data_IF_396600369552
#
_entry.id   IF_396600369552
#
_cell.length_a   1.000
_cell.length_b   1.000
_cell.length_c   1.000
_cell.angle_alpha   90.00
_cell.angle_beta   90.00
_cell.angle_gamma   90.00
#
_symmetry.space_group_name_H-M   'P 1'
#
loop_
_entity.id
_entity.type
_entity.pdbx_description
1 polymer ?
#
# COMPACT_ATOMS: atom_id res chain seq x y z
N UNK A 1 21.73 20.96 6.25
CA UNK A 1 21.87 20.41 7.38
C UNK A 1 20.71 20.77 8.60
N UNK A 2 20.07 19.69 8.64
CA UNK A 2 18.90 20.02 9.87
C UNK A 2 19.25 19.56 11.49
N UNK A 3 19.10 20.39 11.95
CA UNK A 3 20.46 20.26 13.14
C UNK A 3 20.10 19.21 14.05
N UNK A 4 20.45 18.08 14.52
CA UNK A 4 20.22 16.81 15.21
C UNK A 4 20.12 17.11 16.69
N UNK A 5 19.65 18.28 17.13
CA UNK A 5 19.04 19.10 18.49
C UNK A 5 17.55 19.03 19.05
N UNK A 6 16.76 18.84 17.82
CA UNK A 6 15.44 19.10 18.19
C UNK A 6 14.78 17.87 18.26
N UNK A 7 14.87 16.70 18.04
CA UNK A 7 14.36 14.98 18.21
C UNK A 7 14.63 14.94 19.37
N UNK A 8 15.94 15.46 19.83
CA UNK A 8 16.33 14.80 21.52
C UNK A 8 15.64 16.09 22.85
N UNK A 9 15.41 17.19 22.11
CA UNK A 9 14.73 17.97 22.89
C UNK A 9 13.10 17.41 23.13
N UNK A 10 12.73 17.24 22.14
CA UNK A 10 10.96 16.46 22.20
C UNK A 10 11.00 15.26 22.64
N UNK A 11 12.21 14.02 22.93
CA UNK A 11 11.94 13.28 23.46
C UNK A 11 12.59 13.56 25.25
N UNK A 12 12.82 14.45 25.42
CA UNK A 12 13.12 15.13 26.91
C UNK A 12 12.58 15.31 27.29
N UNK A 13 11.38 16.51 26.64
CA UNK A 13 9.93 16.87 27.34
C UNK A 13 8.85 16.01 27.06
N UNK A 14 9.18 14.49 26.25
CA UNK A 14 7.69 13.38 26.44
C UNK A 14 8.31 12.60 27.86
N UNK A 15 9.65 12.35 27.99
CA UNK A 15 9.98 11.99 29.51
C UNK A 15 9.30 12.48 30.66
N UNK A 16 9.75 14.04 30.95
CA UNK A 16 9.32 14.58 31.90
C UNK A 16 7.78 14.56 32.33
N UNK A 17 6.95 15.00 30.85
CA UNK A 17 5.48 14.68 31.18
C UNK A 17 5.20 13.36 31.50
N UNK A 18 5.26 12.61 31.05
CA UNK A 18 5.15 11.34 31.56
C UNK A 18 5.38 10.99 32.86
N UNK A 19 6.72 11.33 33.22
CA UNK A 19 7.02 11.15 35.09
C UNK A 19 5.89 11.82 35.72
N UNK A 20 5.53 13.20 35.22
CA UNK A 20 4.49 13.97 36.00
C UNK A 20 3.17 13.40 35.98
N UNK A 21 2.58 12.37 34.87
CA UNK A 21 1.61 11.53 34.56
C UNK A 21 1.59 10.55 35.84
N UNK A 22 3.07 9.64 35.43
CA UNK A 22 3.41 8.72 36.74
C UNK A 22 2.79 9.01 37.74
N UNK A 23 3.62 10.20 38.29
CA UNK A 23 3.35 10.43 40.02
C UNK A 23 1.89 11.08 40.55
N UNK A 24 1.26 12.00 39.07
CA UNK A 24 0.05 12.46 39.20
C UNK A 24 -1.37 11.02 39.41
N UNK A 25 -0.89 10.26 38.80
CA UNK A 25 -1.24 8.52 39.32
C UNK A 25 -0.67 7.50 39.77
N UNK A 26 0.15 7.76 40.42
CA UNK A 26 0.47 6.49 41.36
C UNK A 26 0.50 5.28 40.64
N UNK A 27 0.46 5.34 39.38
CA UNK A 27 0.80 3.79 38.43
C UNK A 27 2.06 3.99 37.74
N UNK A 28 3.36 2.89 37.80
CA UNK A 28 3.65 2.69 37.63
C UNK A 28 3.40 2.04 35.99
N UNK A 29 4.34 2.63 34.46
CA UNK A 29 3.87 1.97 33.16
C UNK A 29 4.13 0.98 33.10
N UNK A 30 4.15 -0.16 32.90
CA UNK A 30 4.11 -1.44 32.55
C UNK A 30 4.51 -1.04 30.85
N UNK A 31 5.39 -2.16 30.80
CA UNK A 31 6.20 -1.46 29.31
C UNK A 31 6.69 -0.42 28.99
N UNK A 32 7.36 0.32 29.76
CA UNK A 32 8.17 1.70 28.78
C UNK A 32 9.38 1.16 28.83
N UNK A 33 10.11 1.09 27.79
CA UNK A 33 11.33 0.65 27.10
C UNK A 33 11.54 1.92 26.57
N UNK A 34 12.96 2.66 27.41
CA UNK A 34 13.42 3.42 26.84
C UNK A 34 13.89 3.74 25.40
N UNK A 35 14.00 4.78 24.48
CA UNK A 35 14.26 4.58 22.77
C UNK A 35 15.71 4.00 23.07
N UNK A 36 16.57 3.91 23.58
CA UNK A 36 18.29 3.30 23.60
C UNK A 36 17.78 1.61 24.19
N UNK A 37 16.46 1.44 25.32
CA UNK A 37 16.23 0.11 25.76
C UNK A 37 15.39 -1.08 24.50
N UNK A 38 14.99 0.00 24.03
CA UNK A 38 14.32 -0.84 22.34
C UNK A 38 15.13 -1.40 22.05
N UNK A 39 16.39 -2.66 22.38
CA UNK A 39 17.03 -2.78 21.47
C UNK A 39 16.83 -4.46 20.97
N UNK A 40 16.97 -4.00 19.59
CA UNK A 40 17.61 -5.29 18.40
C UNK A 40 16.42 -6.32 18.19
N UNK A 41 16.25 -7.19 19.31
CA UNK A 41 15.04 -8.29 18.77
C UNK A 41 14.20 -8.09 18.37
N UNK A 42 13.10 -7.39 18.49
CA UNK A 42 12.15 -7.13 17.64
C UNK A 42 12.17 -6.20 16.39
N UNK A 43 13.63 -5.39 16.04
CA UNK A 43 13.82 -4.82 14.75
C UNK A 43 14.55 -5.93 13.90
N UNK A 44 15.39 -7.07 14.03
CA UNK A 44 15.62 -8.64 13.05
C UNK A 44 14.74 -9.10 12.93
N UNK A 45 13.22 -8.91 14.00
CA UNK A 45 12.02 -9.68 13.28
C UNK A 45 11.50 -9.00 12.57
N UNK A 46 11.62 -7.52 12.22
CA UNK A 46 10.25 -6.25 11.58
C UNK A 46 11.39 -6.47 10.30
N UNK A 47 12.74 -6.53 10.41
CA UNK A 47 13.47 -6.55 8.76
C UNK A 47 13.15 -7.71 8.48
N UNK A 48 12.94 -8.86 8.76
CA UNK A 48 12.75 -10.66 8.72
C UNK A 48 11.28 -10.43 8.14
N UNK A 49 10.17 -9.85 8.33
CA UNK A 49 9.03 -10.06 8.23
C UNK A 49 8.76 -8.53 7.00
N UNK A 50 9.64 -7.22 7.15
CA UNK A 50 9.34 -6.92 5.57
C UNK A 50 10.22 -7.76 4.33
N UNK A 51 11.54 -8.63 4.31
CA UNK A 51 12.30 -9.00 3.56
C UNK A 51 11.27 -10.27 3.21
N UNK A 52 10.44 -11.13 4.43
CA UNK A 52 9.24 -11.99 4.04
C UNK A 52 7.99 -11.52 2.87
N UNK A 53 7.81 -10.07 2.76
CA UNK A 53 6.78 -9.50 2.00
C UNK A 53 7.46 -8.80 0.87
N UNK A 54 8.27 -8.92 0.59
CA UNK A 54 8.95 -8.22 -0.86
C UNK A 54 8.60 -8.81 -2.51
N UNK A 55 7.46 -10.16 -1.82
CA UNK A 55 6.19 -10.43 -3.06
C UNK A 55 5.21 -10.43 -2.74
N UNK A 56 4.38 -9.42 -3.07
CA UNK A 56 3.06 -9.44 -2.48
C UNK A 56 2.31 -9.81 -3.81
N UNK A 57 1.02 -10.21 -3.65
CA UNK A 57 0.59 -10.56 -4.20
C UNK A 57 -0.05 -9.03 -4.96
N UNK A 58 -0.81 -8.93 -6.53
CA UNK A 58 -1.01 -8.02 -7.43
C UNK A 58 -1.79 -6.83 -6.76
N UNK A 59 -3.25 -7.38 -6.25
CA UNK A 59 -4.20 -7.18 -5.59
C UNK A 59 -3.98 -6.03 -4.45
N UNK A 60 -3.17 -6.70 -3.50
CA UNK A 60 -2.70 -6.71 -1.87
C UNK A 60 -1.64 -5.26 -2.32
N UNK A 61 -0.69 -5.27 -3.37
CA UNK A 61 0.07 -3.97 -3.65
C UNK A 61 -0.74 -3.48 -3.87
N UNK A 62 -1.37 -3.14 -5.04
CA UNK A 62 -2.62 -1.89 -5.78
C UNK A 62 -3.05 -1.62 -4.08
N UNK A 63 -3.70 -2.33 -3.47
CA UNK A 63 -4.48 -1.49 -2.58
C UNK A 63 -3.81 -0.76 -1.70
N UNK A 64 -2.03 -1.49 -1.04
CA UNK A 64 -1.46 -1.13 -0.05
C UNK A 64 -0.62 0.48 -0.66
N UNK A 65 -1.15 0.71 -1.97
CA UNK A 65 -0.37 2.52 -2.62
C UNK A 65 -1.19 3.11 -2.19
N UNK A 66 -2.87 2.96 -1.63
CA UNK A 66 -3.73 3.74 -0.96
C UNK A 66 -4.42 4.60 -1.85
N UNK A 67 -4.49 4.37 -2.89
CA UNK A 67 -5.36 5.04 -3.86
C UNK A 67 -6.85 5.52 -3.56
N UNK A 68 -7.07 7.17 -3.43
CA UNK A 68 -8.58 7.05 -2.87
C UNK A 68 -9.58 6.80 -3.95
N UNK A 69 -10.71 5.93 -2.96
CA UNK A 69 -11.41 5.45 -4.12
C UNK A 69 -11.21 3.80 -4.66
N UNK A 70 -10.11 3.37 -4.72
CA UNK A 70 -9.34 1.69 -4.60
C UNK A 70 -9.57 1.45 -3.36
N UNK A 71 -10.73 0.62 -3.37
CA UNK A 71 -9.91 -0.76 -2.21
C UNK A 71 -9.94 -2.04 -2.38
N UNK A 72 -10.20 -2.91 -1.88
CA UNK A 72 -9.47 -4.21 -1.88
C UNK A 72 -10.45 -4.89 -3.50
N UNK A 73 -11.50 -4.66 -3.08
CA UNK A 73 -12.41 -5.25 -4.32
C UNK A 73 -11.77 -4.88 -5.76
N UNK A 74 -11.76 -3.50 -5.55
CA UNK A 74 -11.17 -2.82 -7.39
C UNK A 74 -9.86 -2.97 -7.49
N UNK A 75 -9.09 -3.33 -6.60
CA UNK A 75 -7.45 -3.44 -6.76
C UNK A 75 -7.53 -4.76 -7.08
N UNK A 76 -8.69 -5.95 -6.52
CA UNK A 76 -9.31 -7.31 -7.54
C UNK A 76 -8.94 -7.49 -8.85
N UNK A 77 -10.29 -6.49 -9.16
CA UNK A 77 -10.86 -6.14 -10.63
C UNK A 77 -9.53 -5.69 -11.41
N UNK A 78 -8.96 -4.60 -10.66
CA UNK A 78 -7.46 -4.15 -11.60
C UNK A 78 -6.34 -5.13 -11.76
N UNK A 79 -5.93 -5.62 -10.75
CA UNK A 79 -5.45 -6.82 -10.81
C UNK A 79 -5.50 -8.23 -12.07
N UNK A 80 -6.89 -8.04 -11.86
CA UNK A 80 -6.96 -9.02 -12.97
C UNK A 80 -7.35 -8.46 -14.57
N UNK A 81 -7.41 -7.12 -14.74
CA UNK A 81 -7.33 -6.80 -15.72
C UNK A 81 -5.95 -6.86 -16.93
N UNK A 82 -4.66 -6.31 -15.35
CA UNK A 82 -3.74 -5.56 -16.02
C UNK A 82 -2.91 -6.95 -16.22
N UNK A 83 -3.15 -7.77 -14.86
CA UNK A 83 -2.41 -9.16 -15.01
C UNK A 83 -1.13 -8.91 -14.69
N UNK A 84 0.03 -7.35 -14.45
CA UNK A 84 1.31 -6.77 -13.88
C UNK A 84 1.05 -5.10 -14.20
N UNK A 85 2.09 -5.37 -12.77
CA UNK A 85 2.11 -4.07 -12.05
C UNK A 85 2.89 -3.12 -13.20
N UNK A 86 3.30 -3.98 -14.31
CA UNK A 86 3.93 -2.77 -15.48
C UNK A 86 2.78 -2.15 -16.22
N UNK A 87 2.05 -3.37 -16.68
CA UNK A 87 1.14 -2.84 -17.42
C UNK A 87 -0.18 -1.56 -16.80
N UNK A 88 -0.29 -2.07 -15.73
CA UNK A 88 -1.23 -0.73 -14.83
C UNK A 88 -0.50 0.32 -14.93
N UNK A 89 1.27 0.44 -14.80
CA UNK A 89 1.55 1.67 -14.65
C UNK A 89 1.71 2.43 -16.00
N UNK A 90 1.58 1.10 -17.23
CA UNK A 90 2.02 2.03 -18.60
C UNK A 90 0.42 2.52 -18.85
N UNK A 91 -0.79 1.60 -18.87
CA UNK A 91 -1.88 1.96 -18.82
C UNK A 91 -1.95 3.70 -18.36
N UNK A 92 -1.58 3.51 -16.87
CA UNK A 92 -2.15 4.79 -15.86
C UNK A 92 -1.55 5.71 -15.98
N UNK A 93 -0.11 6.05 -16.80
CA UNK A 93 0.47 6.72 -17.00
C UNK A 93 0.04 7.40 -18.44
N UNK A 94 -0.42 6.50 -19.66
CA UNK A 94 -1.18 6.83 -20.73
C UNK A 94 -2.40 8.17 -20.38
N UNK A 95 -3.50 7.20 -19.56
CA UNK A 95 -4.83 7.62 -18.84
C UNK A 95 -4.36 8.81 -18.09
N UNK A 96 -3.39 9.07 -17.41
CA UNK A 96 -2.84 10.78 -16.78
C UNK A 96 -2.72 11.45 -17.99
N UNK A 97 -2.08 11.36 -19.14
CA UNK A 97 -1.73 12.61 -20.03
C UNK A 97 -2.83 12.45 -21.05
N UNK A 98 -3.94 11.66 -21.25
CA UNK A 98 -4.83 11.85 -22.49
C UNK A 98 -5.64 12.80 -21.91
N UNK A 99 -6.51 13.64 -23.40
CA UNK A 99 -7.40 14.54 -22.83
C UNK A 99 -8.34 13.62 -22.55
N UNK A 100 -9.27 12.77 -23.04
CA UNK A 100 -10.21 11.76 -22.87
C UNK A 100 -9.44 10.13 -21.80
N UNK A 101 -9.79 10.22 -20.45
CA UNK A 101 -9.22 8.88 -20.02
C UNK A 101 -10.00 7.91 -20.40
N UNK A 102 -11.05 7.86 -21.27
CA UNK A 102 -12.15 6.58 -21.49
C UNK A 102 -11.14 6.25 -22.79
N UNK A 103 -10.44 6.76 -23.74
CA UNK A 103 -9.73 6.78 -24.70
C UNK A 103 -8.95 5.58 -24.94
N UNK A 104 -8.26 5.79 -24.02
CA UNK A 104 -7.23 4.44 -23.51
C UNK A 104 -7.11 3.79 -22.29
N UNK A 105 -8.38 4.31 -21.16
CA UNK A 105 -8.16 3.19 -19.54
C UNK A 105 -9.62 2.45 -20.69
N UNK A 106 -9.42 0.65 -20.46
CA UNK A 106 -10.37 0.26 -20.80
C UNK A 106 -11.42 0.01 -20.32
N UNK A 107 -12.67 -0.36 -20.75
CA UNK A 107 -13.60 -0.31 -20.25
C UNK A 107 -13.84 -1.61 -19.42
N UNK A 108 -13.85 -1.77 -18.21
CA UNK A 108 -14.23 -2.58 -17.19
C UNK A 108 -15.64 -2.70 -16.22
N UNK A 109 -15.35 -3.97 -16.28
CA UNK A 109 -17.16 -3.95 -15.44
C UNK A 109 -16.73 -3.61 -13.61
N UNK A 110 -17.74 -2.49 -12.91
CA UNK A 110 -17.24 -1.91 -12.33
C UNK A 110 -16.20 -1.48 -11.59
N UNK A 111 -15.82 -0.55 -13.09
CA UNK A 111 -14.66 0.54 -12.74
C UNK A 111 -15.45 1.73 -13.81
N UNK A 112 -15.87 2.57 -13.32
CA UNK A 112 -15.97 4.06 -13.25
C UNK A 112 -15.25 5.25 -13.63
N UNK A 113 -15.64 6.53 -13.84
CA UNK A 113 -14.67 7.83 -13.44
C UNK A 113 -14.20 8.00 -12.62
N UNK A 114 -14.82 7.49 -11.00
CA UNK A 114 -14.46 7.72 -10.02
C UNK A 114 -12.93 7.54 -9.88
N UNK A 115 -13.14 5.79 -9.82
CA UNK A 115 -11.67 5.28 -10.33
C UNK A 115 -10.69 5.28 -10.82
N UNK A 116 -11.00 5.82 -12.29
CA UNK A 116 -10.42 6.77 -13.74
C UNK A 116 -9.43 8.02 -13.49
N UNK A 117 -10.31 8.38 -12.41
CA UNK A 117 -9.86 9.91 -12.48
C UNK A 117 -9.17 9.69 -11.15
N UNK A 118 -9.48 8.73 -10.30
CA UNK A 118 -8.26 8.11 -9.29
C UNK A 118 -7.04 7.69 -9.18
N UNK A 119 -6.77 7.01 -10.82
CA UNK A 119 -5.94 6.28 -11.15
C UNK A 119 -5.12 7.97 -11.91
N UNK A 120 -6.25 8.65 -13.05
CA UNK A 120 -5.21 9.81 -13.56
C UNK A 120 -4.43 10.82 -12.83
N UNK A 121 -5.27 11.23 -11.46
CA UNK A 121 -4.54 11.71 -10.43
C UNK A 121 -3.45 10.97 -9.65
N UNK A 122 -3.16 10.00 -9.58
CA UNK A 122 -2.13 9.28 -8.76
C UNK A 122 -0.85 9.18 -9.53
N UNK A 123 -1.23 8.70 -11.23
CA UNK A 123 -0.11 8.55 -12.08
C UNK A 123 0.26 10.23 -12.51
N UNK A 124 -0.75 10.89 -12.88
CA UNK A 124 -0.29 12.37 -13.25
C UNK A 124 0.35 13.55 -12.19
N UNK A 125 0.90 12.72 -10.66
CA UNK A 125 1.50 13.35 -9.94
C UNK A 125 3.11 13.01 -10.06
N UNK A 126 4.62 13.80 -10.29
CA UNK A 126 5.30 13.04 -10.83
C UNK A 126 6.04 12.78 -9.13
N UNK A 127 5.76 12.95 -8.20
CA UNK A 127 6.01 12.64 -6.60
C UNK A 127 5.81 11.29 -6.85
N UNK A 128 5.13 11.00 -7.30
CA UNK A 128 4.12 9.22 -6.96
C UNK A 128 4.73 8.47 -8.03
N UNK A 129 5.36 8.49 -8.87
CA UNK A 129 6.13 7.90 -9.88
C UNK A 129 7.79 8.09 -8.89
N UNK A 130 7.88 8.80 -8.65
CA UNK A 130 9.48 8.78 -7.37
C UNK A 130 9.52 7.39 -6.69
N UNK A 131 8.44 7.81 -6.01
CA UNK A 131 8.29 6.38 -4.91
C UNK A 131 7.71 5.43 -5.18
N UNK A 132 7.12 5.33 -6.07
CA UNK A 132 6.33 4.19 -7.16
C UNK A 132 7.49 3.35 -7.75
N UNK A 133 8.73 4.13 -8.06
CA UNK A 133 10.10 3.52 -8.50
C UNK A 133 10.67 3.23 -7.28
N UNK A 134 11.09 4.09 -6.40
CA UNK A 134 11.70 3.27 -5.32
C UNK A 134 11.03 2.31 -4.18
N UNK A 135 9.84 2.14 -4.49
CA UNK A 135 8.77 1.08 -3.68
C UNK A 135 9.69 -0.23 -4.61
N UNK A 136 9.17 -0.32 -6.20
CA UNK A 136 9.42 -1.54 -7.05
C UNK A 136 11.05 -2.25 -6.96
N UNK A 137 11.95 -0.65 -7.20
CA UNK A 137 13.59 -1.23 -6.52
C UNK A 137 13.69 -2.19 -5.83
N UNK A 138 12.50 -2.19 -4.33
CA UNK A 138 12.51 -3.39 -3.56
C UNK A 138 11.65 -4.20 -3.30
N UNK A 139 10.65 -4.28 -3.73
CA UNK A 139 9.19 -5.47 -3.72
C UNK A 139 8.84 -5.49 -5.47
N UNK A 140 8.73 -6.86 -5.41
CA UNK A 140 8.43 -7.21 -6.75
C UNK A 140 7.16 -8.13 -6.77
N UNK A 141 5.84 -7.18 -7.13
CA UNK A 141 4.15 -7.94 -7.09
C UNK A 141 4.26 -8.96 -7.82
N UNK A 142 3.63 -10.25 -7.67
CA UNK A 142 4.14 -11.35 -8.45
C UNK A 142 3.00 -11.06 -9.31
N UNK A 143 2.91 -11.29 -10.69
CA UNK A 143 1.37 -11.60 -11.71
C UNK A 143 0.42 -12.07 -11.35
N UNK A 144 -0.68 -11.43 -11.27
CA UNK A 144 -2.18 -12.05 -11.06
C UNK A 144 -2.60 -13.53 -11.85
N UNK A 145 -2.62 -14.59 -11.41
CA UNK A 145 -2.84 -15.52 -11.87
C UNK A 145 -3.91 -15.82 -11.59
N UNK A 146 -5.23 -16.02 -12.48
CA UNK A 146 -6.26 -16.88 -12.04
C UNK A 146 -6.50 -17.73 -11.99
N UNK A 147 -6.55 -18.65 -11.09
CA UNK A 147 -6.83 -19.93 -10.36
C UNK A 147 -7.75 -20.49 -10.88
N UNK A 148 -8.26 -20.26 -11.72
CA UNK A 148 -9.69 -21.15 -11.72
C UNK A 148 -9.46 -22.82 -11.42
N UNK A 149 -10.13 -22.60 -10.36
CA UNK A 149 -10.35 -24.07 -9.49
C UNK A 149 -10.74 -24.46 -10.44
N UNK A 150 -10.69 -25.48 -11.40
CA UNK A 150 -11.29 -26.75 -12.33
C UNK A 150 -12.27 -27.33 -11.39
N UNK A 151 -12.34 -27.40 -10.38
CA UNK A 151 -13.59 -27.95 -9.32
C UNK A 151 -14.69 -27.59 -8.84
N UNK A 152 -15.32 -25.98 -9.78
CA UNK A 152 -16.32 -25.71 -9.25
C UNK A 152 -17.56 -26.53 -10.04
N UNK A 153 -18.79 -27.39 -9.03
CA UNK A 153 -19.42 -28.11 -9.77
C UNK A 153 -20.59 -27.24 -10.62
N UNK A 154 -20.09 -26.42 -11.03
CA UNK A 154 -21.04 -25.65 -12.42
C UNK A 154 -20.65 -25.13 -13.23
N UNK A 155 -19.37 -25.71 -13.37
CA UNK A 155 -18.56 -25.38 -14.53
C UNK A 155 -19.80 -26.05 -15.96
N UNK A 156 -20.30 -25.33 -16.76
CA UNK A 156 -21.56 -26.12 -17.61
C UNK A 156 -23.23 -26.47 -17.58
N UNK A 157 -23.07 -25.36 -16.69
CA UNK A 157 -24.94 -25.13 -16.45
C UNK A 157 -25.31 -24.13 -17.09
N UNK A 158 -26.19 -24.12 -17.92
CA UNK A 158 -26.64 -22.97 -17.96
C UNK A 158 -27.96 -22.75 -17.27
N UNK A 159 -27.56 -21.73 -16.02
CA UNK A 159 -28.85 -21.24 -15.32
C UNK A 159 -29.65 -20.03 -16.02
N UNK A 160 -30.79 -20.49 -16.65
CA UNK A 160 -31.83 -19.56 -16.99
C UNK A 160 -32.57 -19.17 -16.15
N UNK A 161 -33.25 -17.80 -15.93
CA UNK A 161 -34.00 -17.49 -15.35
C UNK A 161 -35.48 -17.06 -16.12
#
# INVERSE_FOLDING_TARGET
>A
PRRPAVPKALAERREEQARLREEASGKTRKNVRSVEERNYEGLDKLFAAIDARREPELDRFIFALGIRHIGETTAAVLARQFSTIEELIRVGKETAKAEDPHSVFPSINGIGDTVINALRDFFGNERNDDVLDALLAQVHPKPYVMEISAGSEVSGKTVVF
#
